data_IF_655813942398
#
_entry.id   IF_655813942398
#
_cell.length_a   1.000
_cell.length_b   1.000
_cell.length_c   1.000
_cell.angle_alpha   90.00
_cell.angle_beta   90.00
_cell.angle_gamma   90.00
#
_symmetry.space_group_name_H-M   'P 1'
#
loop_
_entity.id
_entity.type
_entity.pdbx_description
1 polymer ?
#
# COMPACT_ATOMS: atom_id res chain seq x y z
N UNK A 1 -12.52 -14.27 -6.11
CA UNK A 1 -12.04 -13.10 -5.46
C UNK A 1 -11.42 -13.57 -4.40
N UNK A 2 -10.70 -12.46 -3.90
CA UNK A 2 -9.66 -12.70 -2.88
C UNK A 2 -9.70 -11.83 -1.92
N UNK A 3 -9.10 -11.90 -0.64
CA UNK A 3 -9.36 -11.07 0.43
C UNK A 3 -8.18 -10.83 0.71
N UNK A 4 -7.75 -9.65 0.65
CA UNK A 4 -6.44 -8.73 1.47
C UNK A 4 -6.99 -8.01 2.65
N UNK A 5 -6.01 -7.22 3.26
CA UNK A 5 -6.21 -6.71 4.11
C UNK A 5 -5.59 -5.05 3.59
N UNK A 6 -6.14 -4.08 3.36
CA UNK A 6 -5.39 -2.91 3.15
C UNK A 6 -5.43 -2.24 4.69
N UNK A 7 -3.97 -1.58 5.14
CA UNK A 7 -4.07 -0.56 6.67
C UNK A 7 -5.40 -1.14 7.19
N UNK A 8 -5.29 -2.43 7.54
CA UNK A 8 -6.42 -3.38 8.28
C UNK A 8 -7.43 -3.38 7.66
N UNK A 9 -7.62 -3.19 6.90
CA UNK A 9 -9.58 -3.29 6.55
C UNK A 9 -9.06 -4.42 5.33
N UNK A 10 -10.05 -5.53 5.36
CA UNK A 10 -10.51 -6.64 4.35
C UNK A 10 -10.87 -6.04 3.37
N UNK A 11 -10.49 -6.42 2.20
CA UNK A 11 -11.13 -6.08 0.64
C UNK A 11 -10.75 -7.05 -0.03
N UNK A 12 -11.91 -7.21 -0.81
CA UNK A 12 -12.00 -8.35 -1.71
C UNK A 12 -11.87 -7.74 -3.17
N UNK A 13 -10.70 -8.48 -3.86
CA UNK A 13 -10.46 -8.00 -4.97
C UNK A 13 -9.71 -9.21 -6.03
N UNK A 14 -10.24 -9.01 -7.06
CA UNK A 14 -9.81 -9.90 -8.41
C UNK A 14 -8.37 -9.88 -8.87
N UNK A 15 -8.20 -11.20 -8.83
CA UNK A 15 -6.56 -11.47 -8.49
C UNK A 15 -6.71 -12.20 -10.50
N UNK A 16 -5.45 -11.54 -11.13
CA UNK A 16 -4.29 -11.18 -10.45
C UNK A 16 -4.28 -9.73 -10.07
N UNK A 17 -3.14 -9.36 -8.86
CA UNK A 17 -3.28 -7.66 -8.66
C UNK A 17 -1.90 -7.59 -8.42
N UNK A 18 -1.43 -6.16 -8.93
CA UNK A 18 -0.49 -6.30 -8.45
C UNK A 18 -0.26 -4.97 -7.38
N UNK A 19 0.63 -4.37 -6.61
CA UNK A 19 0.70 -3.35 -5.34
C UNK A 19 0.29 -1.83 -6.48
N UNK A 20 0.80 -1.93 -7.68
CA UNK A 20 0.73 -0.51 -8.27
C UNK A 20 -0.84 -0.58 -8.79
N UNK A 21 -1.56 -1.65 -9.28
CA UNK A 21 -2.99 -1.48 -9.75
C UNK A 21 -3.64 -1.55 -8.28
N UNK A 22 -3.56 -1.99 -7.20
CA UNK A 22 -3.86 -1.26 -6.04
C UNK A 22 -3.96 -0.08 -5.37
N UNK A 23 -2.77 0.39 -5.98
CA UNK A 23 -2.97 1.81 -5.39
C UNK A 23 -3.54 2.30 -6.60
N UNK A 24 -3.31 2.10 -7.54
CA UNK A 24 -5.07 2.95 -8.56
C UNK A 24 -6.12 2.74 -8.03
N UNK A 25 -6.46 1.62 -7.80
CA UNK A 25 -7.90 1.66 -7.24
C UNK A 25 -7.86 1.97 -6.40
N UNK A 26 -7.09 2.10 -5.22
CA UNK A 26 -7.51 2.62 -3.45
C UNK A 26 -7.45 4.13 -3.79
N UNK A 27 -7.42 4.66 -4.93
CA UNK A 27 -7.29 6.68 -5.13
C UNK A 27 -6.46 7.01 -4.52
N UNK A 28 -5.77 6.40 -4.12
CA UNK A 28 -4.51 7.42 -3.37
C UNK A 28 -3.77 8.49 -4.08
N UNK A 29 -3.90 9.66 -3.44
CA UNK A 29 -3.98 11.22 -4.34
C UNK A 29 -2.96 11.53 -4.36
N UNK A 30 -1.64 10.97 -3.59
CA UNK A 30 -0.51 11.71 -3.95
C UNK A 30 0.62 9.97 -3.87
N UNK A 31 0.44 9.34 -4.66
CA UNK A 31 1.61 8.25 -5.20
C UNK A 31 2.49 8.12 -4.60
N UNK A 32 3.16 9.42 -5.51
CA UNK A 32 4.87 10.16 -4.59
C UNK A 32 5.28 9.96 -3.28
N UNK A 33 4.13 10.66 -3.04
CA UNK A 33 4.34 10.27 -1.02
C UNK A 33 3.77 9.26 -0.68
N UNK A 34 3.78 8.46 -0.80
CA UNK A 34 3.24 7.20 -0.44
C UNK A 34 4.44 5.85 -0.21
N UNK A 35 4.09 5.21 0.72
CA UNK A 35 4.79 4.13 0.79
C UNK A 35 4.23 2.63 0.99
N UNK A 36 4.72 2.01 0.74
CA UNK A 36 3.79 0.67 0.98
C UNK A 36 4.56 -0.34 1.70
N UNK A 37 4.40 -1.04 2.49
CA UNK A 37 4.46 -2.41 3.13
C UNK A 37 3.67 -3.43 2.77
N UNK A 38 4.09 -4.82 1.96
CA UNK A 38 3.44 -5.68 2.11
C UNK A 38 3.77 -6.84 2.82
N UNK A 39 2.88 -7.43 3.79
CA UNK A 39 3.11 -8.44 4.83
C UNK A 39 4.48 -7.68 5.93
N UNK A 40 4.37 -6.47 5.87
CA UNK A 40 5.64 -5.68 7.10
C UNK A 40 6.70 -5.88 6.14
N UNK A 41 6.99 -5.87 4.94
CA UNK A 41 7.86 -5.17 4.39
C UNK A 41 7.65 -4.67 3.69
N UNK A 42 8.91 -3.79 3.23
CA UNK A 42 8.75 -2.87 2.69
C UNK A 42 8.66 -2.57 0.60
N UNK A 43 7.92 -2.49 0.55
CA UNK A 43 7.59 -2.38 -1.02
C UNK A 43 8.06 -1.32 -2.11
N UNK A 44 9.29 -1.72 -2.74
CA UNK A 44 9.72 -0.03 -2.90
C UNK A 44 9.17 0.13 -4.76
N UNK A 45 9.11 1.23 -5.11
CA UNK A 45 8.19 1.76 -6.07
C UNK A 45 8.66 1.29 -7.13
N UNK A 46 9.58 0.82 -7.64
CA UNK A 46 10.26 0.20 -8.81
C UNK A 46 9.82 -1.25 -8.69
N UNK A 47 9.43 -1.57 -7.73
CA UNK A 47 8.81 -2.92 -7.85
C UNK A 47 7.75 -2.84 -7.34
N UNK A 48 6.74 -2.37 -7.57
CA UNK A 48 5.43 -2.40 -7.43
C UNK A 48 4.67 -3.03 -8.46
N UNK A 49 4.81 -2.61 -9.32
CA UNK A 49 4.18 -3.63 -10.38
C UNK A 49 5.09 -5.03 -10.31
N UNK A 50 5.98 -5.81 -9.95
CA UNK A 50 6.12 -6.68 -9.92
C UNK A 50 5.74 -7.60 -9.17
N UNK A 51 5.05 -6.86 -7.73
CA UNK A 51 4.66 -7.61 -6.51
C UNK A 51 3.28 -7.94 -6.43
N UNK A 52 3.14 -9.04 -6.60
CA UNK A 52 1.82 -9.90 -6.96
C UNK A 52 0.67 -10.21 -5.76
N UNK A 53 -0.08 -9.39 -5.59
CA UNK A 53 -0.54 -9.89 -3.93
C UNK A 53 -1.20 -11.50 -4.44
N UNK A 54 -1.52 -12.04 -3.00
CA UNK A 54 -2.70 -13.22 -3.07
C UNK A 54 -3.49 -12.82 -2.09
N UNK A 55 -4.18 -14.44 -1.99
CA UNK A 55 -5.31 -14.21 -0.98
C UNK A 55 -4.15 -13.85 0.71
N UNK A 56 -4.77 -12.79 1.37
CA UNK A 56 -4.55 -13.25 2.67
C UNK A 56 -3.62 -11.87 2.92
N UNK A 57 -2.82 -11.48 2.26
CA UNK A 57 -1.75 -10.34 2.06
C UNK A 57 -2.00 -8.82 2.89
N UNK A 58 -1.13 -8.77 3.67
CA UNK A 58 -1.73 -7.43 4.26
C UNK A 58 -0.80 -6.21 3.77
N UNK A 59 -1.46 -4.97 3.09
CA UNK A 59 -0.87 -4.01 2.46
C UNK A 59 -0.54 -3.10 3.35
N UNK A 60 -0.26 -2.18 3.61
CA UNK A 60 0.13 -1.23 4.64
C UNK A 60 0.18 0.07 3.64
N UNK A 61 -0.42 1.55 3.53
CA UNK A 61 -0.51 2.93 3.37
C UNK A 61 0.27 3.60 4.09
N UNK A 62 1.82 4.30 3.85
CA UNK A 62 2.09 4.70 5.01
C UNK A 62 2.62 6.41 4.32
N UNK A 63 1.94 7.04 4.35
CA UNK A 63 2.11 8.51 3.74
C UNK A 63 3.10 9.24 4.95
N UNK A 64 4.06 9.91 3.96
CA UNK A 64 5.04 10.76 4.70
C UNK A 64 4.32 12.00 4.68
N UNK A 65 4.37 12.63 5.94
CA UNK A 65 3.77 14.08 5.64
C UNK A 65 4.49 15.06 6.14
N UNK A 66 5.54 14.48 5.45
CA UNK A 66 6.99 15.57 4.89
C UNK A 66 6.55 17.09 5.70
N UNK A 67 6.57 18.32 5.94
CA UNK A 67 6.65 19.16 6.70
C UNK A 67 8.07 19.49 7.39
N UNK A 68 8.81 18.88 7.17
CA UNK A 68 9.80 19.62 8.11
C UNK A 68 10.04 19.58 9.11
N UNK A 69 9.08 19.29 9.89
CA UNK A 69 9.33 18.66 11.20
C UNK A 69 9.25 17.45 11.21
N UNK A 70 9.51 16.74 10.69
CA UNK A 70 9.81 15.53 10.43
C UNK A 70 9.66 14.46 11.00
N UNK A 71 10.43 14.08 12.31
CA UNK A 71 10.86 12.60 12.34
C UNK A 71 9.53 11.95 12.58
N UNK A 72 8.48 12.58 13.44
CA UNK A 72 7.49 11.75 13.46
C UNK A 72 6.19 11.67 12.29
N UNK A 73 6.38 12.17 11.28
CA UNK A 73 5.56 12.13 10.31
C UNK A 73 4.89 11.42 9.43
N UNK A 74 5.62 10.34 9.85
CA UNK A 74 4.85 9.00 9.25
C UNK A 74 3.40 8.81 9.89
N UNK A 75 2.77 8.69 9.61
CA UNK A 75 1.12 8.22 9.52
C UNK A 75 0.68 6.93 8.83
N UNK A 76 0.36 5.89 9.61
CA UNK A 76 -0.48 4.86 9.52
C UNK A 76 -1.65 5.62 8.66
N UNK A 77 -2.18 5.35 7.23
CA UNK A 77 -3.86 6.12 6.81
C UNK A 77 -4.31 4.87 6.87
N UNK A 78 -5.46 4.97 7.67
CA UNK A 78 -6.42 3.88 7.61
C UNK A 78 -7.66 4.21 7.20
#
# INVERSE_FOLDING_TARGET
>A
MAKIYVNGDAQEVSLPLNVSELIKQSDVQQPDMVSVQVNEEFAEREDWENIQLKEGDKVDFLYFMGGGQALDNWTIYN
#
